data_IF_839194466910
#
_entry.id   IF_839194466910
#
_cell.length_a   1.000
_cell.length_b   1.000
_cell.length_c   1.000
_cell.angle_alpha   90.00
_cell.angle_beta   90.00
_cell.angle_gamma   90.00
#
_symmetry.space_group_name_H-M   'P 1'
#
loop_
_entity.id
_entity.type
_entity.pdbx_description
1 polymer ?
#
# COMPACT_ATOMS: atom_id res chain seq x y z
N UNK A 1 11.31 12.43 -1.97
CA UNK A 1 12.31 12.01 -0.84
C UNK A 1 12.12 10.50 0.03
N UNK A 2 11.00 10.00 0.56
CA UNK A 2 10.75 9.10 0.60
C UNK A 2 11.25 7.45 -0.30
N UNK A 3 10.33 7.57 -1.49
CA UNK A 3 11.04 6.38 -2.58
C UNK A 3 12.85 6.73 -2.73
N UNK A 4 13.59 7.68 -2.68
CA UNK A 4 14.78 7.80 -2.47
C UNK A 4 15.42 7.06 -1.52
N UNK A 5 14.89 7.18 -0.17
CA UNK A 5 15.11 6.78 1.32
C UNK A 5 15.20 5.11 1.17
N UNK A 6 13.76 4.90 0.81
CA UNK A 6 13.79 2.99 0.29
C UNK A 6 14.20 2.57 -0.59
N UNK A 7 15.21 3.13 -1.71
CA UNK A 7 16.12 2.99 -2.37
C UNK A 7 17.36 2.44 -1.56
N UNK A 8 17.90 3.57 -1.45
CA UNK A 8 19.14 3.72 -0.21
C UNK A 8 19.22 2.92 0.39
N UNK A 9 17.88 2.17 1.54
CA UNK A 9 18.09 1.48 2.48
C UNK A 9 18.06 0.01 2.03
N UNK A 10 17.16 -0.26 0.98
CA UNK A 10 17.44 -2.04 0.22
C UNK A 10 18.05 -2.45 -0.83
N UNK A 11 18.64 -1.15 -1.28
CA UNK A 11 19.52 -1.68 -2.65
C UNK A 11 20.61 -2.44 -1.86
N UNK A 12 20.64 -3.70 -3.00
CA UNK A 12 21.04 -4.41 -2.72
C UNK A 12 22.27 -4.41 -3.83
N UNK A 13 23.87 -5.14 -3.71
CA UNK A 13 24.79 -5.26 -4.90
C UNK A 13 24.11 -6.20 -5.74
N UNK A 14 23.11 -7.05 -6.04
CA UNK A 14 21.86 -7.56 -6.96
C UNK A 14 21.63 -7.02 -7.45
N UNK A 15 20.93 -5.60 -7.87
CA UNK A 15 20.12 -4.78 -8.20
C UNK A 15 20.97 -5.17 -10.29
N UNK A 16 20.46 -5.79 -10.95
CA UNK A 16 20.99 -5.90 -11.69
C UNK A 16 20.96 -5.13 -13.31
N UNK A 17 20.14 -4.73 -13.16
CA UNK A 17 19.76 -3.24 -14.32
C UNK A 17 19.61 -2.32 -13.88
N UNK A 18 20.36 -1.16 -13.95
CA UNK A 18 20.53 0.56 -13.82
C UNK A 18 18.87 1.30 -14.63
N UNK A 19 18.78 0.59 -16.27
CA UNK A 19 18.04 1.49 -16.36
C UNK A 19 16.45 0.55 -15.88
N UNK A 20 16.36 -0.26 -15.67
CA UNK A 20 14.94 -0.73 -14.89
C UNK A 20 14.71 0.22 -13.84
N UNK A 21 15.77 0.45 -13.12
CA UNK A 21 15.77 1.22 -11.95
C UNK A 21 15.49 2.43 -11.96
N UNK A 22 15.87 3.53 -13.24
CA UNK A 22 15.25 4.55 -13.76
C UNK A 22 13.77 4.61 -14.15
N UNK A 23 13.73 3.69 -15.52
CA UNK A 23 12.36 3.35 -15.32
C UNK A 23 11.47 3.09 -14.10
N UNK A 24 11.58 2.40 -13.07
CA UNK A 24 10.85 2.22 -11.87
C UNK A 24 10.98 3.79 -11.26
N UNK A 25 12.13 4.37 -10.65
CA UNK A 25 11.87 5.90 -10.67
C UNK A 25 10.84 6.96 -11.42
N UNK A 26 10.55 6.57 -12.63
CA UNK A 26 9.89 7.43 -13.53
C UNK A 26 8.49 7.20 -13.53
N UNK A 27 8.14 5.91 -13.41
CA UNK A 27 6.73 5.69 -12.54
C UNK A 27 6.27 5.86 -11.42
N UNK A 28 7.31 5.67 -10.37
CA UNK A 28 7.21 5.89 -9.17
C UNK A 28 6.76 7.17 -9.25
N UNK A 29 7.71 8.60 -9.45
CA UNK A 29 7.16 10.07 -9.39
C UNK A 29 6.12 10.14 -10.10
N UNK A 30 5.59 9.29 -10.96
CA UNK A 30 3.76 9.59 -11.80
C UNK A 30 3.25 9.37 -10.88
N UNK A 31 3.08 8.26 -9.57
CA UNK A 31 2.39 7.90 -8.56
C UNK A 31 2.60 8.66 -7.62
N UNK A 32 4.17 9.42 -7.13
CA UNK A 32 3.88 10.25 -5.50
C UNK A 32 3.05 11.50 -6.67
N UNK A 33 2.89 12.20 -7.48
CA UNK A 33 2.22 13.22 -8.00
C UNK A 33 0.54 12.65 -8.07
N UNK A 34 0.46 11.92 -8.38
CA UNK A 34 -1.04 11.25 -7.83
C UNK A 34 -1.81 11.76 -6.83
N UNK A 35 -0.75 10.88 -5.85
CA UNK A 35 -0.86 10.75 -4.51
C UNK A 35 -0.99 12.59 -3.90
N UNK A 36 0.19 13.62 -4.56
CA UNK A 36 0.28 14.27 -4.42
C UNK A 36 -1.12 15.46 -4.50
N UNK A 37 -1.53 15.78 -5.76
CA UNK A 37 -2.82 15.75 -6.35
C UNK A 37 -3.77 15.49 -5.58
N UNK A 38 -4.53 14.45 -5.11
CA UNK A 38 -5.29 13.85 -4.41
C UNK A 38 -5.37 14.57 -3.39
N UNK A 39 -4.21 14.52 -2.44
CA UNK A 39 -3.98 15.48 -1.18
C UNK A 39 -4.55 16.61 -1.40
N UNK A 40 -3.83 17.64 -2.49
CA UNK A 40 -4.47 18.59 -2.96
C UNK A 40 -5.88 19.15 -3.35
N UNK A 41 -6.38 18.57 -4.08
CA UNK A 41 -8.04 18.40 -4.34
C UNK A 41 -8.74 19.70 -3.40
N UNK A 42 -8.76 19.08 -1.88
CA UNK A 42 -9.72 20.12 -1.72
C UNK A 42 -9.50 21.24 -0.98
N UNK A 43 -8.06 21.64 -1.08
CA UNK A 43 -7.09 22.84 -1.25
C UNK A 43 -7.60 23.85 -2.43
N UNK A 44 -7.44 22.95 -3.71
CA UNK A 44 -7.67 23.36 -5.07
C UNK A 44 -9.04 23.62 -5.03
N UNK A 45 -9.72 23.00 -4.70
CA UNK A 45 -11.51 23.13 -4.15
C UNK A 45 -11.73 24.86 -3.36
N UNK A 46 -10.65 24.58 -2.17
CA UNK A 46 -10.92 26.25 -1.48
C UNK A 46 -10.80 27.25 -2.32
N UNK A 47 -9.69 27.06 -3.22
CA UNK A 47 -9.14 27.99 -3.92
C UNK A 47 -10.04 28.85 -4.73
N UNK A 48 -10.59 28.10 -5.63
CA UNK A 48 -11.81 28.13 -6.40
C UNK A 48 -12.83 29.08 -6.38
N UNK A 49 -13.92 28.73 -4.81
CA UNK A 49 -14.69 29.33 -4.47
C UNK A 49 -14.06 30.93 -3.28
N UNK A 50 -14.53 31.80 -4.17
CA UNK A 50 -13.87 33.08 -3.23
C UNK A 50 -14.30 33.07 -1.47
N UNK A 51 -15.25 32.25 -1.00
CA UNK A 51 -15.77 32.67 0.32
C UNK A 51 -14.65 31.43 0.95
N UNK A 52 -14.37 30.69 0.44
CA UNK A 52 -13.50 29.44 1.38
C UNK A 52 -11.84 29.57 0.89
N UNK A 53 -11.77 30.80 0.25
CA UNK A 53 -10.22 31.05 -0.42
C UNK A 53 -9.13 31.31 0.80
N UNK A 54 -8.55 30.13 1.16
CA UNK A 54 -7.29 30.60 2.14
C UNK A 54 -6.40 31.86 2.28
N UNK A 55 -6.58 32.66 1.28
CA UNK A 55 -5.60 33.47 0.81
C UNK A 55 -6.22 34.62 0.97
N UNK A 56 -7.80 35.09 1.06
CA UNK A 56 -8.68 36.06 1.50
C UNK A 56 -9.06 35.92 2.99
N UNK A 57 -8.97 34.58 3.72
CA UNK A 57 -9.51 34.39 4.78
C UNK A 57 -8.77 33.53 5.89
N UNK A 58 -8.70 34.31 7.10
CA UNK A 58 -8.25 33.73 8.03
C UNK A 58 -8.30 32.38 8.42
N UNK A 59 -9.65 32.07 9.15
CA UNK A 59 -10.01 30.75 9.07
C UNK A 59 -9.89 29.47 8.26
N UNK A 60 -10.08 29.78 6.82
CA UNK A 60 -9.97 28.91 6.33
C UNK A 60 -8.45 28.30 5.62
N UNK A 61 -7.48 29.61 6.16
CA UNK A 61 -6.43 29.61 5.84
C UNK A 61 -5.75 28.41 6.91
N UNK A 62 -6.11 28.50 8.00
CA UNK A 62 -6.09 27.73 9.54
C UNK A 62 -6.21 26.22 9.05
N UNK A 63 -7.66 26.32 8.64
CA UNK A 63 -7.99 24.63 7.77
C UNK A 63 -6.94 23.94 7.24
N UNK A 64 -6.94 25.08 6.33
CA UNK A 64 -5.95 24.40 4.92
C UNK A 64 -4.41 24.12 5.33
N UNK A 65 -4.10 24.65 6.56
CA UNK A 65 -2.79 24.62 7.32
C UNK A 65 -2.91 23.17 7.88
N UNK A 66 -3.93 23.01 9.24
CA UNK A 66 -4.03 21.54 9.71
C UNK A 66 -4.65 20.61 8.58
N UNK A 67 -5.34 20.81 7.87
CA UNK A 67 -5.43 19.75 7.13
C UNK A 67 -4.03 19.03 6.30
N UNK A 68 -3.11 20.32 5.40
CA UNK A 68 -2.19 19.67 4.99
C UNK A 68 -0.92 19.16 6.10
N UNK A 69 -1.08 19.42 7.12
CA UNK A 69 0.01 18.99 8.58
C UNK A 69 -0.48 18.03 8.71
N UNK A 70 -1.68 17.47 8.79
CA UNK A 70 -2.65 15.86 9.43
C UNK A 70 -2.29 15.46 8.03
N UNK A 71 -2.78 15.31 6.93
CA UNK A 71 -2.51 14.54 5.75
C UNK A 71 -0.83 14.35 5.09
N UNK A 72 0.13 15.45 5.35
CA UNK A 72 1.66 14.80 5.71
C UNK A 72 2.23 13.84 6.74
N UNK A 73 1.41 14.25 8.20
CA UNK A 73 1.81 13.43 9.14
C UNK A 73 1.08 12.06 8.78
N UNK A 74 0.13 11.80 8.57
CA UNK A 74 -0.60 10.22 8.49
C UNK A 74 0.38 9.86 6.74
N UNK A 75 1.02 10.40 6.02
CA UNK A 75 1.56 9.73 4.86
C UNK A 75 3.02 9.39 5.45
N UNK A 76 3.72 10.56 6.21
CA UNK A 76 4.96 10.11 7.11
C UNK A 76 4.95 9.06 7.92
N UNK A 77 4.02 8.62 8.62
CA UNK A 77 3.63 7.21 9.33
C UNK A 77 3.01 5.96 8.53
N UNK A 78 2.76 6.22 7.30
CA UNK A 78 2.08 5.01 6.39
C UNK A 78 3.83 4.97 5.87
N UNK A 79 4.31 5.86 5.48
CA UNK A 79 5.62 5.39 5.03
C UNK A 79 6.91 5.11 6.07
N UNK A 80 6.99 4.87 7.16
CA UNK A 80 7.53 4.67 8.27
C UNK A 80 7.10 3.14 8.57
N UNK A 81 5.83 2.66 8.15
CA UNK A 81 4.88 1.24 8.30
C UNK A 81 5.70 1.17 7.16
N UNK A 82 5.27 1.63 6.32
CA UNK A 82 5.87 0.44 4.89
C UNK A 82 7.46 -0.13 4.87
N UNK A 83 7.97 0.97 5.36
CA UNK A 83 9.71 0.55 5.52
C UNK A 83 9.48 -0.77 6.51
N UNK A 84 9.77 -0.52 7.89
CA UNK A 84 9.25 -1.08 8.61
C UNK A 84 8.33 -2.86 7.90
N UNK A 85 7.48 -2.70 7.37
CA UNK A 85 7.07 -4.01 6.88
C UNK A 85 7.69 -4.64 5.62
N UNK A 86 8.44 -3.75 4.62
CA UNK A 86 9.57 -4.11 3.34
C UNK A 86 11.06 -4.56 4.29
N UNK A 87 11.03 -4.07 5.51
CA UNK A 87 12.11 -4.75 6.35
C UNK A 87 11.96 -6.18 6.49
N UNK A 88 10.90 -6.74 6.88
CA UNK A 88 10.64 -7.77 7.50
C UNK A 88 10.08 -8.63 6.44
N UNK A 89 9.27 -8.60 5.58
CA UNK A 89 8.51 -9.13 4.26
C UNK A 89 8.88 -9.29 3.25
N UNK A 90 10.17 -8.12 2.63
CA UNK A 90 10.23 -7.89 1.25
C UNK A 90 9.15 -7.71 0.70
N UNK A 91 8.35 -6.54 1.11
CA UNK A 91 7.22 -6.67 0.40
C UNK A 91 6.10 -5.32 1.02
N UNK A 92 5.91 -4.53 -0.49
CA UNK A 92 5.04 -3.01 0.07
C UNK A 92 3.72 -3.95 1.00
N UNK A 93 3.60 -2.42 1.57
CA UNK A 93 1.74 -2.44 2.47
C UNK A 93 0.95 -2.76 1.78
N UNK A 94 0.18 -3.69 2.03
CA UNK A 94 -0.83 -3.84 1.41
C UNK A 94 -2.18 -4.00 2.25
N UNK A 95 -3.51 -4.56 1.52
CA UNK A 95 -4.51 -4.51 2.20
C UNK A 95 -4.47 -5.62 3.80
N UNK A 96 -3.64 -6.54 3.35
CA UNK A 96 -3.03 -7.79 4.23
C UNK A 96 -2.71 -7.21 5.38
N UNK A 97 -1.04 -5.94 5.33
CA UNK A 97 -0.52 -5.60 6.04
C UNK A 97 -1.65 -4.88 7.49
N UNK A 98 -2.82 -4.73 7.08
CA UNK A 98 -3.28 -3.90 8.23
C UNK A 98 -4.15 -4.78 9.10
N UNK A 99 -4.08 -6.30 8.98
CA UNK A 99 -4.09 -7.39 9.83
C UNK A 99 -3.08 -7.38 11.00
N UNK A 100 -2.42 -7.02 11.12
CA UNK A 100 -0.95 -6.60 12.46
C UNK A 100 -1.70 -5.57 13.55
N UNK A 101 -2.55 -4.67 12.74
CA UNK A 101 -3.35 -3.93 13.69
C UNK A 101 -4.43 -4.08 14.11
N UNK A 102 -5.11 -5.28 13.82
CA UNK A 102 -6.06 -6.05 14.86
C UNK A 102 -5.59 -6.47 16.28
N UNK A 103 -4.56 -6.66 16.64
CA UNK A 103 -3.38 -6.25 17.83
C UNK A 103 -2.36 -5.13 18.03
N UNK A 104 -3.23 -3.95 18.08
CA UNK A 104 -1.95 -3.01 17.93
C UNK A 104 -0.68 -3.13 19.14
N UNK A 105 -1.23 -4.20 20.20
CA UNK A 105 -0.30 -3.90 21.13
C UNK A 105 1.39 -4.63 21.31
N UNK A 106 0.73 -5.58 20.35
CA UNK A 106 1.72 -6.81 19.75
C UNK A 106 2.19 -6.45 18.73
N UNK A 107 1.94 -5.66 18.14
CA UNK A 107 2.49 -5.27 16.96
C UNK A 107 3.40 -3.91 17.45
N UNK A 108 3.20 -2.99 17.98
CA UNK A 108 3.77 -1.99 18.79
C UNK A 108 5.18 -2.71 19.69
N UNK A 109 4.81 -4.04 20.53
CA UNK A 109 5.96 -4.76 21.17
C UNK A 109 7.02 -5.33 20.37
N UNK A 110 6.59 -5.99 19.55
CA UNK A 110 7.41 -6.75 18.40
C UNK A 110 8.49 -5.24 17.40
N UNK A 111 7.45 -4.48 17.48
CA UNK A 111 8.54 -2.92 16.86
C UNK A 111 9.41 -2.42 17.08
N UNK A 112 9.07 -2.21 18.68
CA UNK A 112 10.52 -2.39 19.94
C UNK A 112 11.51 -2.59 19.99
N UNK A 113 11.23 -3.75 19.66
CA UNK A 113 12.05 -4.88 19.93
C UNK A 113 12.77 -5.18 18.86
N UNK A 114 12.28 -5.21 17.77
CA UNK A 114 12.62 -5.63 16.61
C UNK A 114 13.72 -4.04 15.77
N UNK A 115 13.23 -2.68 15.69
CA UNK A 115 13.75 -1.35 15.45
C UNK A 115 14.23 -0.05 16.34
N UNK A 116 15.58 0.18 16.32
CA UNK A 116 16.04 1.34 17.66
C UNK A 116 14.94 2.60 17.56
N UNK A 117 13.41 2.13 17.89
CA UNK A 117 12.30 3.03 17.90
C UNK A 117 12.26 4.37 18.96
N UNK A 118 12.76 4.41 19.36
CA UNK A 118 13.86 5.91 20.00
C UNK A 118 14.31 6.94 18.58
N UNK A 119 15.32 6.24 18.21
CA UNK A 119 16.09 7.16 17.15
C UNK A 119 14.56 7.77 15.82
N UNK A 120 14.69 6.23 15.63
CA UNK A 120 13.13 6.27 14.79
C UNK A 120 12.01 7.73 14.88
N UNK A 121 11.66 7.26 16.19
CA UNK A 121 10.97 8.81 16.89
C UNK A 121 11.91 10.16 17.00
N UNK A 122 12.85 10.08 17.48
CA UNK A 122 13.57 11.26 17.21
C UNK A 122 13.35 12.32 15.63
N UNK A 123 13.79 11.06 14.69
CA UNK A 123 13.83 11.48 13.57
C UNK A 123 12.22 11.93 12.87
N UNK A 124 11.33 11.45 12.95
CA UNK A 124 9.81 11.55 12.41
C UNK A 124 9.92 12.80 13.48
N UNK A 125 9.92 13.68 14.70
CA UNK A 125 9.82 14.74 15.09
C UNK A 125 10.26 16.04 14.26
N UNK A 126 11.63 15.43 13.79
CA UNK A 126 12.43 16.60 13.33
C UNK A 126 11.87 16.69 11.97
N UNK A 127 11.56 15.44 11.22
CA UNK A 127 10.93 15.89 9.67
C UNK A 127 9.28 16.08 9.64
N UNK A 128 8.73 16.09 10.40
CA UNK A 128 7.64 16.75 10.69
C UNK A 128 7.54 18.70 11.28
N UNK A 129 8.33 18.48 12.26
CA UNK A 129 9.05 19.75 12.43
C UNK A 129 9.44 20.38 11.17
N UNK A 130 10.05 20.39 10.64
CA UNK A 130 10.82 20.88 9.38
C UNK A 130 9.48 20.90 8.11
N UNK A 131 8.54 19.96 7.79
CA UNK A 131 7.71 20.02 7.00
C UNK A 131 6.69 20.90 7.60
N UNK A 132 5.89 21.38 8.63
CA UNK A 132 5.20 22.14 9.18
C UNK A 132 5.68 23.38 9.13
N UNK A 133 7.22 23.50 9.27
CA UNK A 133 7.87 25.27 9.09
C UNK A 133 7.52 25.43 8.08
N UNK A 134 7.50 24.45 6.81
CA UNK A 134 8.01 24.85 5.01
C UNK A 134 6.51 25.14 4.48
N UNK A 135 5.48 24.26 5.26
CA UNK A 135 3.92 24.95 5.32
C UNK A 135 3.40 26.07 5.83
N UNK A 136 3.77 26.58 6.90
CA UNK A 136 3.26 27.43 7.44
C UNK A 136 4.47 28.88 6.89
N UNK A 137 5.45 28.78 6.20
CA UNK A 137 6.17 29.37 5.83
C UNK A 137 5.59 30.05 3.88
N UNK A 138 5.14 28.94 3.56
CA UNK A 138 4.29 28.80 2.18
C UNK A 138 3.15 29.51 2.10
N UNK A 139 2.30 29.25 3.23
CA UNK A 139 0.77 30.26 2.96
C UNK A 139 1.24 31.58 3.40
N UNK A 140 2.31 31.79 4.47
CA UNK A 140 2.81 33.49 4.71
C UNK A 140 3.57 34.23 3.55
N UNK A 141 4.36 33.39 2.52
CA UNK A 141 4.39 33.74 1.44
C UNK A 141 3.77 34.69 0.28
N UNK A 142 2.39 33.13 0.18
CA UNK A 142 1.68 33.12 -0.75
C UNK A 142 0.56 34.64 -0.04
N UNK A 143 -0.09 34.48 1.11
CA UNK A 143 -0.69 35.63 1.67
C UNK A 143 -0.16 37.09 1.30
N UNK A 144 1.35 37.10 1.32
CA UNK A 144 2.35 38.77 1.49
C UNK A 144 2.34 38.98 0.24
N UNK A 145 2.28 38.12 -0.94
CA UNK A 145 2.44 38.67 -2.44
C UNK A 145 1.32 39.55 -3.03
N UNK A 146 1.68 40.51 -3.60
CA UNK A 146 0.98 41.58 -4.05
C UNK A 146 0.63 40.87 -5.63
N UNK A 147 -1.19 41.02 -5.01
CA UNK A 147 -1.96 40.20 -6.25
C UNK A 147 -1.77 41.26 -8.06
N UNK A 148 -0.58 41.07 -8.79
CA UNK A 148 -0.38 41.70 -9.54
C UNK A 148 -0.07 40.46 -10.75
N UNK A 149 -1.50 39.68 -11.31
CA UNK A 149 -1.68 39.39 -12.52
C UNK A 149 -3.09 40.04 -13.35
N UNK A 150 -2.38 40.57 -14.68
CA UNK A 150 -3.27 40.56 -15.33
C UNK A 150 -4.61 39.75 -15.60
N UNK A 151 -6.03 39.88 -15.82
CA UNK A 151 -7.04 39.12 -15.92
C UNK A 151 -6.68 37.73 -17.07
N UNK A 152 -6.27 37.72 -18.28
CA UNK A 152 -5.46 37.11 -19.50
C UNK A 152 -4.73 36.04 -18.61
N UNK A 153 -3.34 36.91 -17.81
CA UNK A 153 -2.38 35.87 -17.38
C UNK A 153 -2.96 34.77 -16.56
N UNK A 154 -3.98 35.47 -15.60
CA UNK A 154 -4.50 34.40 -14.58
C UNK A 154 -5.29 33.27 -15.15
N UNK A 155 -6.16 33.68 -16.85
CA UNK A 155 -6.81 33.02 -17.02
C UNK A 155 -6.09 31.79 -17.49
N UNK A 156 -5.22 32.06 -18.52
CA UNK A 156 -4.17 31.30 -19.28
C UNK A 156 -2.98 30.19 -18.13
N UNK A 157 -2.85 31.01 -16.89
CA UNK A 157 -2.06 30.12 -15.59
C UNK A 157 -2.86 28.96 -14.94
N UNK A 158 -4.47 29.59 -14.96
CA UNK A 158 -5.24 28.67 -14.07
C UNK A 158 -5.16 27.24 -15.18
N UNK A 159 -5.66 27.55 -16.51
CA UNK A 159 -6.05 26.36 -17.48
C UNK A 159 -4.69 25.43 -17.69
N UNK A 160 -3.57 26.36 -17.68
CA UNK A 160 -2.26 25.24 -17.81
C UNK A 160 -2.25 24.51 -16.46
N UNK A 161 -2.83 25.42 -15.21
CA UNK A 161 -2.20 24.30 -14.03
C UNK A 161 -3.47 23.79 -14.00
N UNK A 162 -4.51 23.39 -14.28
CA UNK A 162 -5.67 22.67 -14.33
C UNK A 162 -4.97 21.22 -14.98
N UNK A 163 -5.36 21.41 -16.30
CA UNK A 163 -4.46 20.33 -17.50
C UNK A 163 -3.54 19.92 -16.83
N UNK A 164 -2.24 20.67 -16.10
CA UNK A 164 -1.27 19.92 -15.42
C UNK A 164 -1.67 19.32 -14.05
N UNK A 165 -2.69 19.17 -13.27
CA UNK A 165 -2.99 18.66 -12.54
C UNK A 165 -4.10 17.45 -12.94
N UNK A 166 -4.64 17.52 -13.47
CA UNK A 166 -5.56 16.45 -13.95
C UNK A 166 -4.65 15.65 -14.97
N UNK A 167 -3.27 15.56 -15.57
CA UNK A 167 -2.47 15.25 -16.29
C UNK A 167 -2.05 14.38 -15.45
N UNK A 168 -1.72 14.87 -14.04
CA UNK A 168 -0.94 14.15 -12.88
C UNK A 168 -1.66 13.25 -12.63
N UNK A 169 -3.04 13.36 -11.74
CA UNK A 169 -3.69 12.43 -11.69
C UNK A 169 -4.49 11.49 -12.12
N UNK A 170 -4.48 11.78 -13.64
CA UNK A 170 -4.28 10.12 -14.99
C UNK A 170 -3.15 9.71 -14.50
N UNK A 171 -1.86 9.91 -14.92
CA UNK A 171 -0.95 9.86 -14.74
C UNK A 171 -0.08 9.28 -15.98
N UNK A 172 -0.56 9.09 -16.88
CA UNK A 172 -0.31 8.33 -18.26
C UNK A 172 -0.70 9.26 -19.50
N UNK A 173 -0.17 9.06 -20.47
CA UNK A 173 -1.03 9.29 -21.76
C UNK A 173 -1.69 8.17 -22.39
N UNK A 174 -1.69 7.74 -22.02
CA UNK A 174 -2.79 6.19 -21.90
C UNK A 174 -4.24 6.16 -22.02
N UNK A 175 -4.72 5.43 -23.26
CA UNK A 175 -6.50 5.34 -22.63
C UNK A 175 -7.21 5.02 -21.19
N UNK A 176 -6.16 4.04 -20.25
CA UNK A 176 -6.40 3.94 -19.16
C UNK A 176 -5.37 4.65 -18.36
N UNK A 177 -5.54 5.04 -17.08
CA UNK A 177 -5.16 5.21 -15.89
C UNK A 177 -3.93 4.96 -15.77
N UNK A 178 -3.18 5.27 -14.89
CA UNK A 178 -1.85 4.57 -14.33
C UNK A 178 -1.90 3.58 -13.18
N UNK A 179 -2.02 2.08 -13.22
CA UNK A 179 -2.52 0.98 -12.46
C UNK A 179 -1.29 0.48 -11.88
N UNK A 180 -1.63 -0.21 -10.67
CA UNK A 180 -0.43 -0.68 -9.87
C UNK A 180 0.64 -1.72 -10.96
N UNK A 181 -0.48 -2.16 -11.63
CA UNK A 181 0.35 -3.34 -12.54
C UNK A 181 1.00 -2.76 -13.51
N UNK A 182 1.35 -1.29 -13.67
CA UNK A 182 2.13 -1.07 -14.76
C UNK A 182 3.19 -0.95 -13.97
N UNK A 183 3.56 -1.22 -12.34
CA UNK A 183 4.65 -1.00 -12.02
C UNK A 183 5.54 -2.97 -11.97
N UNK A 184 4.98 -3.73 -12.78
CA UNK A 184 5.16 -5.04 -12.33
C UNK A 184 6.04 -4.94 -14.22
N UNK A 185 6.76 -4.56 -14.58
CA UNK A 185 7.42 -4.11 -15.84
C UNK A 185 9.08 -4.89 -15.88
N UNK A 186 9.33 -5.31 -14.27
CA UNK A 186 10.42 -5.94 -14.66
C UNK A 186 10.35 -7.61 -13.60
N UNK A 187 11.03 -8.30 -13.51
CA UNK A 187 11.21 -9.58 -12.56
C UNK A 187 11.34 -9.52 -11.34
N UNK A 188 12.31 -8.28 -10.98
CA UNK A 188 13.05 -8.15 -9.81
C UNK A 188 11.91 -7.95 -8.97
N UNK A 189 12.10 -8.14 -8.20
CA UNK A 189 11.08 -7.75 -6.80
C UNK A 189 10.90 -6.34 -5.82
N UNK A 190 12.56 -6.16 -5.84
CA UNK A 190 13.00 -4.75 -5.39
C UNK A 190 12.77 -3.50 -6.13
N UNK A 191 13.30 -3.94 -7.90
CA UNK A 191 12.68 -2.87 -9.15
C UNK A 191 11.38 -2.58 -8.95
N UNK A 192 10.37 -3.79 -8.67
CA UNK A 192 8.63 -3.52 -8.53
C UNK A 192 8.57 -2.50 -7.73
N UNK A 193 8.66 -2.91 -6.28
CA UNK A 193 8.82 -2.24 -4.90
C UNK A 193 9.10 -0.87 -5.45
N UNK A 194 10.09 -0.67 -5.59
CA UNK A 194 10.86 0.51 -6.13
C UNK A 194 9.80 1.60 -7.03
N UNK A 195 9.29 1.19 -7.29
CA UNK A 195 8.34 1.67 -8.60
C UNK A 195 7.46 2.08 -8.01
N UNK A 196 6.19 1.01 -7.38
CA UNK A 196 5.47 1.24 -6.31
C UNK A 196 5.19 2.50 -5.51
N UNK A 197 3.91 3.51 -5.26
CA UNK A 197 4.02 4.15 -4.09
C UNK A 197 2.55 3.32 -3.29
N UNK A 198 3.32 3.01 -1.74
CA UNK A 198 2.25 2.36 -1.07
C UNK A 198 1.29 2.29 -0.45
N UNK A 199 0.74 3.64 -0.33
CA UNK A 199 -0.23 4.40 -0.50
C UNK A 199 -1.21 4.28 -0.95
N UNK A 200 -0.74 4.44 -2.42
CA UNK A 200 -2.41 4.24 -3.67
C UNK A 200 -2.33 2.85 -3.50
N UNK A 201 -1.02 1.55 -3.52
CA UNK A 201 -0.84 0.04 -3.64
C UNK A 201 -2.23 -0.42 -2.26
N UNK A 202 -1.43 0.07 -1.16
CA UNK A 202 -2.39 0.03 0.00
C UNK A 202 -4.27 0.07 -0.47
N UNK A 203 -4.76 1.16 -0.95
CA UNK A 203 -5.95 1.33 -2.01
C UNK A 203 -6.30 0.81 -2.32
N UNK A 204 -5.74 0.35 -3.58
CA UNK A 204 -5.86 -0.27 -4.89
C UNK A 204 -6.14 -2.04 -4.30
N UNK A 205 -5.37 -2.76 -3.67
CA UNK A 205 -5.68 -3.86 -2.77
C UNK A 205 -6.56 -3.96 -2.16
N UNK A 206 -7.65 -2.94 -1.35
CA UNK A 206 -8.63 -3.29 -1.00
C UNK A 206 -9.89 -3.66 -1.42
N UNK A 207 -9.86 -3.83 -2.26
CA UNK A 207 -10.55 -4.84 -3.74
C UNK A 207 -10.35 -6.59 -3.48
N UNK A 208 -8.83 -6.68 -3.09
CA UNK A 208 -8.90 -7.82 -2.59
C UNK A 208 -8.53 -8.29 -1.00
N UNK A 209 -8.72 -7.36 -0.26
CA UNK A 209 -9.51 -7.80 1.12
C UNK A 209 -10.40 -9.30 0.68
N UNK A 210 -10.10 -10.27 1.64
CA UNK A 210 -11.14 -11.29 1.93
C UNK A 210 -12.17 -11.18 2.14
N UNK A 211 -13.08 -11.64 1.41
CA UNK A 211 -14.44 -11.10 1.82
C UNK A 211 -14.76 -12.06 2.95
N UNK A 212 -15.26 -11.23 3.70
CA UNK A 212 -15.93 -12.09 5.27
C UNK A 212 -16.85 -13.17 5.05
N UNK A 213 -16.56 -13.98 5.75
CA UNK A 213 -17.63 -15.06 6.09
C UNK A 213 -18.87 -14.70 6.18
N UNK A 214 -19.74 -15.36 4.32
CA UNK A 214 -20.88 -14.43 4.07
C UNK A 214 -22.12 -15.94 4.92
N UNK A 215 -22.67 -15.54 5.76
CA UNK A 215 -23.33 -16.70 6.47
C UNK A 215 -24.88 -16.80 5.38
N UNK A 216 -25.33 -16.09 4.59
CA UNK A 216 -26.78 -16.00 3.64
C UNK A 216 -25.76 -16.61 2.57
N UNK A 217 -25.25 -16.14 2.25
CA UNK A 217 -24.16 -16.82 0.75
C UNK A 217 -23.91 -18.52 1.07
N UNK A 218 -23.41 -18.77 2.45
CA UNK A 218 -22.88 -20.00 2.58
C UNK A 218 -24.42 -20.87 2.82
N UNK A 219 -25.75 -20.65 3.09
CA UNK A 219 -26.68 -21.27 3.39
C UNK A 219 -26.94 -21.35 2.02
N UNK A 220 -27.38 -20.33 1.00
CA UNK A 220 -27.73 -20.08 -0.22
C UNK A 220 -27.52 -21.88 -1.00
N UNK A 221 -25.51 -21.83 -0.82
CA UNK A 221 -25.05 -22.48 -1.62
C UNK A 221 -24.82 -23.99 -1.14
N UNK A 222 -25.37 -24.27 0.32
CA UNK A 222 -25.25 -25.47 1.49
C UNK A 222 -25.34 -26.73 0.65
N UNK A 223 -26.58 -27.04 0.16
CA UNK A 223 -26.69 -28.10 -0.74
C UNK A 223 -25.76 -28.30 -1.75
N UNK A 224 -25.79 -27.55 -3.03
CA UNK A 224 -24.55 -27.58 -3.72
C UNK A 224 -23.10 -27.73 -3.01
N UNK A 225 -22.27 -27.02 -1.73
CA UNK A 225 -21.39 -27.72 -1.48
C UNK A 225 -21.70 -29.29 -0.57
N UNK A 226 -22.55 -29.45 -0.06
CA UNK A 226 -22.74 -31.08 0.32
C UNK A 226 -22.99 -32.00 -0.84
N UNK A 227 -23.10 -31.46 -1.85
CA UNK A 227 -22.78 -32.91 -3.02
C UNK A 227 -21.32 -32.88 -3.36
N UNK A 228 -21.10 -31.63 -3.78
CA UNK A 228 -19.81 -31.84 -4.01
C UNK A 228 -18.62 -32.11 -3.18
N UNK A 229 -19.12 -31.73 -1.94
CA UNK A 229 -17.78 -32.21 -0.92
C UNK A 229 -18.48 -34.01 -0.67
N UNK A 230 -19.41 -34.14 -1.09
CA UNK A 230 -19.92 -35.83 -0.59
C UNK A 230 -20.07 -36.16 0.98
N UNK A 231 -20.03 -35.00 1.25
CA UNK A 231 -21.33 -34.88 2.86
C UNK A 231 -22.07 -35.87 3.25
N UNK A 232 -21.70 -36.60 4.34
CA UNK A 232 -22.35 -38.03 4.83
C UNK A 232 -23.63 -37.59 5.56
N UNK A 233 -23.60 -36.53 5.96
CA UNK A 233 -24.30 -36.26 8.17
C UNK A 233 -24.49 -34.42 7.99
N UNK A 234 -25.55 -34.01 6.49
CA UNK A 234 -25.60 -32.58 6.16
C UNK A 234 -26.06 -32.05 7.32
N UNK A 235 -25.95 -30.95 8.22
CA UNK A 235 -26.67 -30.28 8.65
C UNK A 235 -26.43 -29.25 8.54
N UNK A 236 -28.08 -28.31 7.61
CA UNK A 236 -28.23 -26.95 6.59
C UNK A 236 -28.22 -26.00 8.23
N UNK A 237 -28.77 -26.19 9.69
CA UNK A 237 -28.82 -25.06 10.71
C UNK A 237 -27.51 -24.86 10.92
N UNK A 238 -26.75 -25.87 11.09
CA UNK A 238 -25.08 -25.57 12.03
C UNK A 238 -24.29 -25.06 10.96
N UNK A 239 -24.66 -25.30 9.60
CA UNK A 239 -23.29 -25.53 8.55
C UNK A 239 -22.00 -26.21 8.30
N UNK A 240 -22.70 -27.68 8.64
CA UNK A 240 -21.85 -28.61 8.98
C UNK A 240 -21.42 -28.89 7.80
N UNK A 241 -20.15 -29.01 7.52
CA UNK A 241 -19.48 -30.27 6.31
C UNK A 241 -18.85 -31.57 7.19
N UNK A 242 -19.28 -31.81 7.88
CA UNK A 242 -18.81 -33.05 8.83
C UNK A 242 -18.42 -34.04 7.42
N UNK A 243 -17.62 -34.96 7.38
CA UNK A 243 -17.71 -36.05 6.57
C UNK A 243 -17.23 -37.53 7.76
N UNK A 244 -18.44 -38.37 7.67
CA UNK A 244 -17.87 -39.99 7.94
C UNK A 244 -16.86 -40.46 7.17
N UNK A 245 -15.55 -40.73 7.76
CA UNK A 245 -15.09 -41.91 6.67
C UNK A 245 -14.84 -43.30 8.01
N UNK A 246 -15.85 -44.42 6.28
CA UNK A 246 -15.83 -45.31 7.30
C UNK A 246 -14.57 -46.06 7.61
N UNK A 247 -13.87 -46.96 8.99
CA UNK A 247 -13.36 -47.07 9.54
C UNK A 247 -12.49 -48.36 8.95
N UNK A 248 -11.48 -48.08 7.53
CA UNK A 248 -10.86 -49.55 7.40
C UNK A 248 -10.25 -50.45 8.70
N UNK A 249 -10.56 -51.47 8.70
CA UNK A 249 -9.79 -52.57 10.04
C UNK A 249 -8.45 -52.87 9.46
N UNK A 250 -7.34 -51.46 9.66
CA UNK A 250 -5.84 -52.09 9.06
C UNK A 250 -5.43 -53.20 10.58
N UNK A 251 -5.17 -54.11 10.10
CA UNK A 251 -4.44 -54.89 11.15
C UNK A 251 -3.34 -54.65 12.13
N UNK A 252 -2.66 -53.98 11.14
CA UNK A 252 -1.64 -53.06 12.24
C UNK A 252 -1.45 -51.45 12.07
N UNK A 253 -1.62 -51.10 13.10
CA UNK A 253 -1.85 -49.28 13.34
C UNK A 253 -0.50 -49.04 13.04
N UNK A 254 -0.50 -48.04 11.80
CA UNK A 254 0.53 -47.42 11.27
C UNK A 254 1.13 -46.62 12.22
N UNK A 255 2.47 -46.28 12.60
CA UNK A 255 2.87 -44.86 12.51
C UNK A 255 2.49 -43.86 11.80
N UNK A 256 1.98 -42.92 12.23
CA UNK A 256 1.93 -41.51 11.21
C UNK A 256 2.86 -40.21 11.74
N UNK A 257 3.57 -40.29 11.15
CA UNK A 257 4.50 -38.86 11.19
C UNK A 257 3.82 -37.80 10.17
N UNK A 258 3.31 -36.40 10.49
CA UNK A 258 2.81 -35.59 9.81
C UNK A 258 3.81 -34.33 9.77
N UNK A 259 4.81 -33.90 9.09
CA UNK A 259 5.49 -33.10 8.61
C UNK A 259 5.02 -31.93 8.22
N UNK A 260 4.84 -30.43 8.91
CA UNK A 260 4.53 -29.63 8.28
C UNK A 260 5.73 -28.59 8.04
N UNK A 261 5.89 -27.86 6.53
CA UNK A 261 6.69 -27.22 5.94
C UNK A 261 6.43 -25.91 5.95
N UNK A 262 6.88 -25.36 6.85
CA UNK A 262 6.44 -23.91 6.83
C UNK A 262 7.52 -23.19 5.76
N UNK A 263 6.94 -22.10 5.13
CA UNK A 263 7.48 -21.35 4.18
C UNK A 263 8.79 -21.86 2.92
N UNK A 264 8.16 -23.34 2.45
CA UNK A 264 8.95 -23.51 1.20
C UNK A 264 8.24 -23.32 0.17
N UNK A 265 8.44 -22.69 -0.35
CA UNK A 265 8.10 -22.33 -1.85
C UNK A 265 7.94 -23.19 -3.07
N UNK A 266 6.88 -23.90 -3.39
CA UNK A 266 7.15 -24.95 -4.57
C UNK A 266 8.14 -24.81 -5.39
N UNK A 267 8.25 -23.98 -6.30
CA UNK A 267 10.09 -23.19 -6.91
C UNK A 267 10.88 -23.84 -6.15
N UNK A 268 10.83 -24.03 -5.00
CA UNK A 268 12.47 -24.78 -4.37
C UNK A 268 12.21 -26.16 -4.09
N UNK A 269 11.29 -26.63 -4.88
CA UNK A 269 11.48 -28.02 -4.31
C UNK A 269 11.76 -28.69 -5.68
N UNK A 270 12.54 -29.89 -5.49
CA UNK A 270 12.78 -30.93 -6.44
C UNK A 270 11.58 -31.05 -7.34
N UNK A 271 10.42 -31.44 -7.30
CA UNK A 271 9.15 -31.91 -7.89
C UNK A 271 8.67 -30.73 -8.98
N UNK A 272 9.01 -29.76 -8.77
CA UNK A 272 8.51 -28.40 -9.73
C UNK A 272 9.88 -28.24 -10.91
N UNK A 273 11.03 -29.35 -10.74
CA UNK A 273 11.76 -28.93 -11.71
C UNK A 273 13.26 -28.39 -11.66
N UNK A 274 13.32 -27.60 -10.21
CA UNK A 274 14.59 -27.51 -9.89
C UNK A 274 15.36 -27.41 -10.12
N UNK A 275 16.67 -27.26 -10.97
CA UNK A 275 18.09 -27.77 -11.55
C UNK A 275 18.82 -28.09 -10.39
N UNK A 276 18.47 -27.53 -9.18
CA UNK A 276 19.30 -27.46 -8.52
C UNK A 276 19.54 -29.33 -7.59
N UNK A 277 18.31 -29.86 -7.73
CA UNK A 277 17.15 -30.87 -6.61
C UNK A 277 17.98 -31.19 -5.84
N UNK A 278 16.90 -29.74 -4.56
CA UNK A 278 17.23 -29.42 -3.18
C UNK A 278 16.66 -30.23 -2.41
N UNK A 279 15.47 -31.16 -2.81
CA UNK A 279 14.24 -32.15 -2.39
C UNK A 279 14.33 -33.11 -2.93
N UNK A 280 14.99 -34.29 -3.10
CA UNK A 280 15.78 -35.31 -3.94
C UNK A 280 14.58 -36.28 -3.37
N UNK A 281 13.86 -36.41 -2.17
CA UNK A 281 13.55 -37.30 -1.46
C UNK A 281 12.06 -36.50 -0.81
N UNK A 282 11.66 -35.77 -1.58
CA UNK A 282 10.33 -35.14 -1.21
C UNK A 282 9.40 -35.42 -2.78
#
# INVERSE_FOLDING_TARGET
MFRLTFILLFITNKTGNYNDLFYALWIGLRFDMRLACFILIPIVIAFLIPIYNPLNQSFFRLLAKIYLKMSILIIILLYGFDLGNYSYLDQRIDISSLKLLENPLIAFGMAWESYPMVIILFILVIVVYFVWRNIDKTFTILTNRPKVFNFSQSIIGSTISGFIFIFAIWGTFRQYRLLWSDAHFSNDPFIVASAINPILYLNETRSFALEEFNEEKTRSNYDLMVKELNITIPNSKALSFTRSISKRHIKDQPNIVVIFLESVGYNRMSKSGNPLNPTPNL
#
